data_IF_326954427421
#
_entry.id   IF_326954427421
#
_cell.length_a   1.000
_cell.length_b   1.000
_cell.length_c   1.000
_cell.angle_alpha   90.00
_cell.angle_beta   90.00
_cell.angle_gamma   90.00
#
_symmetry.space_group_name_H-M   'P 1'
#
loop_
_entity.id
_entity.type
_entity.pdbx_description
1 polymer ?
#
# COMPACT_ATOMS: atom_id res chain seq x y z
N UNK A 1 45.12 -17.42 -2.15
CA UNK A 1 46.02 -16.86 -1.32
C UNK A 1 46.38 -15.91 -0.96
N UNK A 2 46.05 -14.65 -0.01
CA UNK A 2 45.92 -14.48 1.17
C UNK A 2 44.84 -13.18 1.99
N UNK A 3 43.84 -13.17 1.99
CA UNK A 3 43.85 -12.73 3.91
C UNK A 3 44.10 -11.27 4.24
N UNK A 4 43.44 -10.88 4.92
CA UNK A 4 43.41 -9.54 5.78
C UNK A 4 42.77 -8.25 5.48
N UNK A 5 41.69 -7.99 5.90
CA UNK A 5 42.30 -7.66 7.63
C UNK A 5 40.68 -6.87 7.85
N UNK A 6 40.12 -7.57 8.82
CA UNK A 6 39.01 -7.17 10.06
C UNK A 6 39.61 -5.57 10.70
N UNK A 7 39.04 -4.72 10.68
CA UNK A 7 38.91 -4.15 11.78
C UNK A 7 37.26 -3.79 13.17
N UNK A 8 37.66 -4.07 14.03
CA UNK A 8 36.75 -3.76 15.29
C UNK A 8 36.09 -2.20 15.08
N UNK A 9 35.11 -1.64 15.05
CA UNK A 9 34.82 -0.53 15.77
C UNK A 9 33.34 -0.70 16.40
N UNK A 10 32.84 -0.32 17.59
CA UNK A 10 31.69 -0.01 18.35
C UNK A 10 31.55 0.69 18.09
N UNK A 11 30.17 1.27 18.93
CA UNK A 11 28.61 0.97 18.94
C UNK A 11 27.85 1.55 18.41
N UNK A 12 27.59 0.99 16.79
CA UNK A 12 26.58 2.29 16.02
C UNK A 12 25.13 1.91 16.63
N UNK A 13 24.24 2.65 17.04
CA UNK A 13 22.60 2.83 17.23
C UNK A 13 21.60 1.85 16.83
N UNK A 14 21.68 0.90 18.06
CA UNK A 14 19.82 0.73 17.67
C UNK A 14 18.96 1.04 16.39
N UNK A 15 18.85 0.44 15.56
CA UNK A 15 18.12 1.33 14.15
C UNK A 15 17.14 1.83 14.84
N UNK A 16 16.21 3.23 14.28
CA UNK A 16 14.87 3.47 15.36
C UNK A 16 13.92 2.76 14.34
N UNK A 17 13.05 2.04 14.99
CA UNK A 17 12.06 1.22 14.44
C UNK A 17 11.27 1.86 13.37
N UNK A 18 11.46 1.41 12.05
CA UNK A 18 10.94 1.64 11.06
C UNK A 18 9.82 2.49 11.06
N UNK A 19 9.53 3.97 11.03
CA UNK A 19 7.93 4.25 11.08
C UNK A 19 7.65 3.53 9.49
N UNK A 20 6.49 2.10 9.54
CA UNK A 20 5.81 1.92 9.18
C UNK A 20 4.57 2.77 8.98
N UNK A 21 4.83 4.12 8.08
CA UNK A 21 3.50 4.80 7.37
C UNK A 21 2.60 3.17 8.11
N UNK A 22 1.54 3.90 8.41
CA UNK A 22 0.16 3.49 8.81
C UNK A 22 -0.59 3.78 7.59
N UNK A 23 -0.33 3.37 6.50
CA UNK A 23 -0.75 3.64 5.07
C UNK A 23 -2.25 3.44 5.34
N UNK A 24 -3.34 3.56 6.34
CA UNK A 24 -4.42 3.72 6.02
C UNK A 24 -5.01 4.71 5.36
N UNK A 25 -4.53 4.94 4.38
CA UNK A 25 -5.83 5.43 3.09
C UNK A 25 -6.83 4.90 3.56
N UNK A 26 -7.77 5.53 4.00
CA UNK A 26 -8.89 4.76 4.45
C UNK A 26 -9.84 3.91 3.10
N UNK A 27 -9.31 2.83 2.66
CA UNK A 27 -9.99 2.26 1.71
C UNK A 27 -11.62 2.06 1.91
N UNK A 28 -11.87 2.11 3.08
CA UNK A 28 -13.35 2.74 3.71
C UNK A 28 -14.28 3.61 2.86
N UNK A 29 -13.43 4.73 2.84
CA UNK A 29 -14.15 5.50 2.10
C UNK A 29 -14.20 5.38 0.76
N UNK A 30 -13.64 4.88 -0.15
CA UNK A 30 -13.60 4.55 -1.27
C UNK A 30 -14.80 3.15 -1.57
N UNK A 31 -14.44 2.30 -0.53
CA UNK A 31 -15.69 1.21 -0.84
C UNK A 31 -17.42 1.70 -0.85
N UNK A 32 -17.16 2.71 0.67
CA UNK A 32 -18.71 3.52 0.81
C UNK A 32 -18.98 4.33 -0.40
N UNK A 33 -18.20 4.58 -0.87
CA UNK A 33 -18.43 5.02 -2.07
C UNK A 33 -19.11 4.78 -3.44
N UNK A 34 -18.00 3.36 -3.38
CA UNK A 34 -18.40 2.29 -4.35
C UNK A 34 -20.25 1.24 -4.25
N UNK A 35 -19.95 1.23 -3.04
CA UNK A 35 -21.22 0.75 -2.30
C UNK A 35 -22.03 2.11 -2.70
N UNK A 36 -22.40 3.42 -2.51
CA UNK A 36 -23.24 3.87 -2.44
C UNK A 36 -23.50 4.42 -4.88
N UNK A 37 -22.46 4.17 -5.18
CA UNK A 37 -22.71 4.27 -6.57
C UNK A 37 -23.61 3.55 -7.42
N UNK A 38 -24.48 4.46 -8.44
CA UNK A 38 -25.27 3.64 -8.81
C UNK A 38 -24.73 2.37 -9.87
N UNK A 39 -26.07 1.25 -10.55
CA UNK A 39 -25.35 0.60 -11.70
C UNK A 39 -24.84 1.15 -12.77
N UNK A 40 -25.14 2.60 -13.18
CA UNK A 40 -24.51 3.35 -14.63
C UNK A 40 -23.16 3.51 -13.82
N UNK A 41 -22.79 4.58 -12.88
CA UNK A 41 -21.82 5.01 -12.30
C UNK A 41 -20.97 3.71 -12.22
N UNK A 42 -21.20 2.51 -11.83
CA UNK A 42 -20.69 1.42 -11.79
C UNK A 42 -20.05 1.07 -13.45
N UNK A 43 -20.88 1.13 -14.38
CA UNK A 43 -20.52 0.86 -15.32
C UNK A 43 -19.46 1.99 -16.29
N UNK A 44 -19.72 3.17 -16.07
CA UNK A 44 -18.89 4.04 -16.45
C UNK A 44 -17.65 4.14 -15.87
N UNK A 45 -17.37 3.79 -14.55
CA UNK A 45 -15.90 3.36 -13.59
C UNK A 45 -15.16 2.11 -14.28
N UNK A 46 -15.59 1.29 -14.64
CA UNK A 46 -15.54 -0.07 -14.83
C UNK A 46 -15.10 0.64 -16.91
N UNK A 47 -15.64 1.12 -17.70
CA UNK A 47 -15.06 1.93 -18.53
C UNK A 47 -13.51 2.77 -18.88
N UNK A 48 -13.93 3.45 -17.60
CA UNK A 48 -13.01 4.53 -17.83
C UNK A 48 -11.51 4.05 -16.87
N UNK A 49 -11.73 3.43 -16.02
CA UNK A 49 -10.81 2.80 -15.18
C UNK A 49 -10.86 0.98 -14.66
N UNK A 50 -11.06 0.11 -15.39
CA UNK A 50 -11.37 -1.19 -15.21
C UNK A 50 -10.28 -1.52 -13.83
N UNK A 51 -9.24 -1.23 -13.81
CA UNK A 51 -8.13 -1.66 -12.93
C UNK A 51 -8.76 -0.92 -10.90
N UNK A 52 -9.28 0.30 -11.08
CA UNK A 52 -9.91 0.89 -9.78
C UNK A 52 -11.25 -0.40 -9.41
N UNK A 53 -11.82 -0.43 -10.99
CA UNK A 53 -12.95 -1.35 -10.40
C UNK A 53 -13.04 -2.62 -10.07
N UNK A 54 -11.84 -3.13 -10.64
CA UNK A 54 -11.85 -4.66 -10.29
C UNK A 54 -11.61 -4.52 -8.68
N UNK A 55 -10.03 -3.58 -8.28
CA UNK A 55 -10.07 -3.26 -6.84
C UNK A 55 -11.06 -2.85 -5.90
N UNK A 56 -11.95 -2.09 -6.21
CA UNK A 56 -13.57 -1.63 -5.54
C UNK A 56 -14.41 -2.73 -5.11
N UNK A 57 -14.24 -3.70 -6.50
CA UNK A 57 -15.53 -4.68 -6.65
C UNK A 57 -14.76 -5.81 -5.72
N UNK A 58 -13.58 -6.17 -5.59
CA UNK A 58 -12.48 -7.46 -4.76
C UNK A 58 -12.93 -6.61 -3.24
N UNK A 59 -13.19 -5.65 -3.03
CA UNK A 59 -13.64 -5.24 -1.93
C UNK A 59 -14.72 -5.22 -0.96
N UNK A 60 -15.68 -5.36 -1.89
CA UNK A 60 -17.22 -5.85 -1.60
C UNK A 60 -17.42 -6.98 -1.40
#
# INVERSE_FOLDING_TARGET
MEETTTPAAAPAAAPAPYAAGTGSVPVNADRDAFARMGYRERLALKREDPAGYAALRSQL
#
